data_IF_862872139834
#
_entry.id   IF_862872139834
#
_cell.length_a   1.000
_cell.length_b   1.000
_cell.length_c   1.000
_cell.angle_alpha   90.00
_cell.angle_beta   90.00
_cell.angle_gamma   90.00
#
_symmetry.space_group_name_H-M   'P 1'
#
loop_
_entity.id
_entity.type
_entity.pdbx_description
1 polymer ?
#
# COMPACT_ATOMS: atom_id res chain seq x y z
N UNK A 1 -3.50 -17.63 9.90
CA UNK A 1 -3.34 -16.20 10.20
C UNK A 1 -3.64 -15.29 9.51
N UNK A 2 -4.20 -14.62 8.83
CA UNK A 2 -4.52 -14.14 7.44
C UNK A 2 -3.62 -12.93 7.64
N UNK A 3 -2.47 -12.58 6.69
CA UNK A 3 -1.23 -11.88 6.25
C UNK A 3 -2.05 -10.49 5.68
N UNK A 4 -3.69 -10.47 5.21
CA UNK A 4 -3.51 -9.43 4.68
C UNK A 4 -4.76 -8.36 5.80
N UNK A 5 -5.19 -9.21 6.44
CA UNK A 5 -5.59 -8.54 8.02
C UNK A 5 -4.66 -8.15 9.08
N UNK A 6 -3.73 -8.71 9.13
CA UNK A 6 -2.69 -7.92 10.02
C UNK A 6 -1.89 -6.99 9.28
N UNK A 7 -2.05 -6.82 7.87
CA UNK A 7 -1.18 -5.88 7.28
C UNK A 7 -2.19 -4.62 7.26
N UNK A 8 -3.47 -4.89 6.81
CA UNK A 8 -4.46 -3.91 7.37
C UNK A 8 -4.40 -3.33 8.55
N UNK A 9 -4.73 -4.23 9.35
CA UNK A 9 -4.80 -3.97 10.93
C UNK A 9 -3.28 -2.92 11.16
N UNK A 10 -2.09 -2.90 10.34
CA UNK A 10 -1.23 -2.49 11.28
C UNK A 10 -1.35 -1.01 9.88
N UNK A 11 -2.00 -1.08 9.28
CA UNK A 11 -2.18 0.08 7.90
C UNK A 11 -2.80 1.03 8.76
N UNK A 12 -4.25 0.89 9.24
CA UNK A 12 -5.22 1.53 9.84
C UNK A 12 -4.33 2.39 11.33
N UNK A 13 -3.90 1.14 11.99
CA UNK A 13 -3.26 1.79 13.84
C UNK A 13 -2.38 2.80 13.01
N UNK A 14 -1.58 2.50 11.85
CA UNK A 14 -0.13 3.78 11.13
C UNK A 14 -1.05 5.26 10.75
N UNK A 15 -1.84 5.06 10.09
CA UNK A 15 -3.08 6.32 9.58
C UNK A 15 -3.83 6.91 11.11
N UNK A 16 -4.06 6.24 11.77
CA UNK A 16 -4.75 6.44 13.14
C UNK A 16 -3.50 7.78 14.25
N UNK A 17 -2.34 6.87 14.13
CA UNK A 17 -1.09 7.30 14.72
C UNK A 17 -0.65 8.91 13.89
N UNK A 18 -0.60 8.78 12.26
CA UNK A 18 -0.09 9.92 11.85
C UNK A 18 -1.27 11.26 11.97
N UNK A 19 -2.43 11.18 11.95
CA UNK A 19 -3.70 12.38 12.09
C UNK A 19 -3.24 12.58 13.74
N UNK A 20 -3.10 12.06 14.67
CA UNK A 20 -2.51 12.46 15.61
C UNK A 20 -1.75 13.33 15.72
N UNK A 21 -0.06 12.74 15.42
CA UNK A 21 0.95 13.39 15.36
C UNK A 21 0.71 14.58 14.33
N UNK A 22 0.52 14.67 13.60
CA UNK A 22 -0.34 15.69 12.67
C UNK A 22 -1.28 16.93 13.43
N UNK A 23 -2.08 16.54 14.42
CA UNK A 23 -2.67 17.27 15.56
C UNK A 23 -2.18 18.09 16.63
N UNK A 24 -0.78 17.12 16.83
CA UNK A 24 0.09 17.41 18.33
C UNK A 24 1.35 18.08 17.73
N UNK A 25 1.25 18.55 16.34
CA UNK A 25 2.84 18.93 15.76
C UNK A 25 4.01 18.82 16.79
N UNK A 26 4.41 17.55 16.74
CA UNK A 26 4.95 16.99 17.38
C UNK A 26 7.01 17.30 16.80
N UNK A 27 7.67 18.22 16.57
CA UNK A 27 8.63 18.62 15.56
C UNK A 27 9.75 18.34 16.37
N UNK A 28 10.12 16.47 16.46
CA UNK A 28 11.01 16.50 17.26
C UNK A 28 11.68 14.59 16.14
N UNK A 29 12.61 14.85 15.29
CA UNK A 29 12.96 13.75 15.05
C UNK A 29 13.68 12.62 15.75
N UNK A 30 13.49 11.25 15.99
CA UNK A 30 13.92 10.30 16.96
C UNK A 30 15.36 9.88 15.96
N UNK A 31 16.39 10.19 17.26
CA UNK A 31 17.93 9.72 16.44
C UNK A 31 18.02 7.94 16.07
N UNK A 32 17.06 7.01 16.76
CA UNK A 32 16.52 5.90 16.62
C UNK A 32 16.56 5.69 15.08
N UNK A 33 16.17 6.31 14.23
CA UNK A 33 15.78 6.28 12.70
C UNK A 33 17.01 5.82 12.16
N UNK A 34 18.48 6.73 12.76
CA UNK A 34 19.61 6.57 12.29
C UNK A 34 20.32 5.13 12.11
N UNK A 35 20.10 4.27 13.04
CA UNK A 35 20.55 3.19 13.38
C UNK A 35 19.26 2.34 12.48
N UNK A 36 18.36 2.14 12.01
CA UNK A 36 17.23 1.68 11.24
C UNK A 36 17.64 1.75 9.74
N UNK A 37 17.55 2.96 9.55
CA UNK A 37 17.34 3.41 7.88
C UNK A 37 18.97 3.34 7.76
N UNK A 38 18.84 3.44 6.78
CA UNK A 38 19.80 3.11 5.70
C UNK A 38 20.42 4.86 4.99
N UNK A 39 21.23 5.24 4.77
CA UNK A 39 21.59 6.63 3.68
C UNK A 39 20.35 6.89 2.95
N UNK A 40 20.58 5.71 1.97
CA UNK A 40 19.59 5.64 0.55
C UNK A 40 18.10 5.84 0.82
N UNK A 41 17.63 5.20 1.99
CA UNK A 41 16.40 4.98 2.22
C UNK A 41 16.04 6.89 2.96
N UNK A 42 16.80 6.89 3.37
CA UNK A 42 16.78 8.87 4.24
C UNK A 42 16.79 9.47 3.03
N UNK A 43 17.57 9.46 2.33
CA UNK A 43 17.77 9.99 0.94
C UNK A 43 16.42 10.01 -0.08
N UNK A 44 15.89 8.70 -0.30
CA UNK A 44 14.65 8.78 -0.79
C UNK A 44 13.04 9.40 0.35
N UNK A 45 13.14 9.26 1.75
CA UNK A 45 12.19 10.31 2.39
C UNK A 45 12.23 11.57 2.20
N UNK A 46 13.68 12.15 1.54
CA UNK A 46 13.87 13.51 1.74
C UNK A 46 13.55 13.70 0.43
N UNK A 47 13.62 13.25 -0.56
CA UNK A 47 13.01 13.22 -1.96
C UNK A 47 12.05 12.84 -1.70
N UNK A 48 10.97 12.74 -1.56
CA UNK A 48 9.92 12.51 -1.30
C UNK A 48 9.25 13.23 -0.76
N UNK A 49 9.13 14.22 0.09
CA UNK A 49 9.15 15.58 0.77
C UNK A 49 9.54 16.79 -0.10
N UNK A 50 9.83 16.46 -1.18
CA UNK A 50 10.53 17.40 -2.50
C UNK A 50 10.29 17.40 -3.51
N UNK A 51 8.55 16.97 -4.05
CA UNK A 51 8.31 16.29 -5.23
C UNK A 51 9.06 16.75 -6.84
N UNK A 52 8.91 18.60 -6.63
CA UNK A 52 9.21 18.99 -7.20
C UNK A 52 10.61 19.51 -7.78
N UNK A 53 11.69 19.74 -6.60
CA UNK A 53 12.84 20.34 -6.34
C UNK A 53 13.47 19.76 -5.13
N UNK A 54 14.30 19.81 -5.37
CA UNK A 54 14.93 19.77 -3.73
C UNK A 54 15.75 20.97 -3.54
N UNK A 55 15.72 21.45 -2.35
CA UNK A 55 16.52 23.20 -2.35
C UNK A 55 17.95 22.70 -2.43
N UNK A 56 18.67 23.59 -3.57
CA UNK A 56 19.82 23.35 -4.08
C UNK A 56 21.11 23.64 -2.35
N UNK A 57 20.60 23.75 -1.76
CA UNK A 57 21.72 23.93 -0.16
C UNK A 57 21.60 22.25 -0.12
N UNK A 58 21.06 21.30 -0.27
CA UNK A 58 21.34 19.88 0.11
C UNK A 58 21.78 19.30 -0.70
N UNK A 59 23.18 19.17 -0.43
CA UNK A 59 23.99 18.15 -1.75
C UNK A 59 24.53 16.47 -0.90
N UNK A 60 23.35 15.99 -1.75
CA UNK A 60 23.32 14.42 -0.95
C UNK A 60 24.48 13.89 -0.98
N UNK A 61 26.18 14.00 -2.10
CA UNK A 61 27.16 13.48 -2.10
C UNK A 61 27.72 13.63 -0.78
N UNK A 62 27.46 14.87 -0.01
CA UNK A 62 28.61 15.22 1.66
C UNK A 62 27.76 14.98 2.44
N UNK A 63 26.47 14.87 2.33
CA UNK A 63 25.73 14.88 3.67
C UNK A 63 25.47 13.35 4.56
N UNK A 64 25.71 13.27 5.92
CA UNK A 64 25.99 11.60 6.55
C UNK A 64 24.35 11.56 6.91
N UNK A 65 24.86 10.36 7.94
CA UNK A 65 23.11 9.88 7.92
C UNK A 65 22.64 10.90 9.09
N UNK A 66 23.16 11.35 9.87
CA UNK A 66 22.30 12.66 10.87
C UNK A 66 22.43 14.07 10.12
N UNK A 67 23.04 14.63 9.28
CA UNK A 67 22.56 15.63 8.31
C UNK A 67 21.27 15.11 7.68
N UNK A 68 21.31 14.09 6.86
CA UNK A 68 19.94 13.31 6.22
C UNK A 68 18.74 13.68 7.17
N UNK A 69 18.39 12.96 8.92
CA UNK A 69 17.57 13.44 9.92
C UNK A 69 17.32 14.25 10.08
N UNK A 70 18.39 15.31 10.15
CA UNK A 70 18.11 16.41 10.58
C UNK A 70 17.18 17.47 9.73
N UNK A 71 17.55 17.00 7.87
CA UNK A 71 17.15 17.48 7.25
C UNK A 71 15.69 17.30 6.88
N UNK A 72 15.07 15.88 7.31
CA UNK A 72 13.87 15.54 7.51
C UNK A 72 12.93 16.13 8.70
N UNK A 73 13.05 16.64 9.70
CA UNK A 73 13.40 17.52 10.28
C UNK A 73 12.18 16.56 11.77
N UNK A 74 11.16 15.77 10.95
CA UNK A 74 10.53 14.86 12.05
C UNK A 74 9.85 13.73 11.24
N UNK A 75 9.28 12.97 12.65
CA UNK A 75 8.84 11.53 12.49
C UNK A 75 8.00 11.38 11.92
N UNK A 76 6.95 12.26 11.69
CA UNK A 76 5.66 12.53 11.01
C UNK A 76 5.82 12.48 9.29
N UNK A 77 7.30 12.80 8.40
CA UNK A 77 7.80 12.88 7.87
C UNK A 77 8.08 10.98 6.75
N UNK A 78 8.95 10.30 8.27
CA UNK A 78 9.04 8.74 7.99
C UNK A 78 8.06 8.36 7.87
N UNK A 79 6.97 8.54 8.52
CA UNK A 79 5.65 7.84 9.07
C UNK A 79 5.11 7.85 7.59
N UNK A 80 4.99 9.22 7.30
CA UNK A 80 3.96 9.12 5.64
C UNK A 80 4.53 8.82 4.72
N UNK A 81 5.87 8.57 4.49
CA UNK A 81 6.68 8.21 3.06
C UNK A 81 6.50 6.39 3.51
N UNK A 82 6.61 5.91 4.24
CA UNK A 82 6.24 4.59 4.40
C UNK A 82 4.83 4.15 4.67
N UNK A 83 4.06 4.93 4.85
CA UNK A 83 2.55 4.95 4.75
C UNK A 83 2.40 4.87 3.17
N UNK A 84 2.34 5.99 2.64
CA UNK A 84 2.41 6.27 1.58
C UNK A 84 2.81 5.16 0.10
N UNK A 85 4.24 4.67 0.96
CA UNK A 85 4.83 3.53 0.16
C UNK A 85 4.19 2.13 -0.14
N UNK A 86 3.96 1.75 1.01
CA UNK A 86 3.25 0.12 1.42
C UNK A 86 1.65 0.53 0.76
N UNK A 87 1.04 1.55 0.52
CA UNK A 87 -0.20 1.76 -0.16
C UNK A 87 -0.31 1.72 -1.35
N UNK A 88 1.28 1.85 -2.12
CA UNK A 88 1.36 1.68 -3.52
C UNK A 88 1.82 0.12 -3.57
N UNK A 89 2.01 -0.49 -3.14
CA UNK A 89 2.75 -1.92 -2.65
C UNK A 89 1.87 -3.13 -3.28
N UNK A 90 0.58 -3.31 -3.00
CA UNK A 90 -0.68 -4.01 -3.36
C UNK A 90 -0.93 -3.40 -4.75
N UNK A 91 -0.98 -2.38 -5.54
CA UNK A 91 -0.65 -2.25 -7.18
C UNK A 91 0.54 -2.76 -7.43
N UNK A 92 1.48 -3.47 -6.84
CA UNK A 92 2.55 -3.88 -7.90
C UNK A 92 2.32 -4.71 -8.86
N UNK A 93 2.81 -3.98 -9.97
CA UNK A 93 2.83 -5.06 -11.49
C UNK A 93 3.02 -5.95 -11.61
N UNK A 94 2.49 -7.08 -12.23
CA UNK A 94 2.71 -8.32 -12.67
C UNK A 94 4.05 -7.92 -13.05
N UNK A 95 5.49 -8.33 -13.12
CA UNK A 95 6.52 -8.56 -13.34
C UNK A 95 7.35 -9.94 -13.83
N UNK A 96 7.88 -10.00 -15.18
CA UNK A 96 8.64 -11.29 -14.57
C UNK A 96 9.78 -11.43 -13.63
N UNK A 97 9.81 -11.03 -12.81
CA UNK A 97 10.66 -10.76 -12.08
C UNK A 97 10.00 -11.43 -10.53
N UNK A 98 8.33 -10.48 -10.61
CA UNK A 98 7.51 -11.01 -9.50
C UNK A 98 7.23 -12.45 -9.82
N UNK A 99 6.85 -12.95 -11.53
CA UNK A 99 6.35 -14.41 -11.72
C UNK A 99 7.26 -14.91 -11.38
N UNK A 100 8.74 -14.85 -12.11
CA UNK A 100 9.78 -15.87 -11.22
C UNK A 100 10.09 -16.38 -9.64
N UNK A 101 9.80 -15.09 -8.61
CA UNK A 101 9.81 -14.79 -7.30
C UNK A 101 8.56 -16.10 -7.22
N UNK A 102 7.37 -15.76 -7.53
CA UNK A 102 6.34 -16.48 -7.21
C UNK A 102 6.23 -18.24 -7.06
N UNK A 103 7.07 -18.33 -8.77
CA UNK A 103 6.55 -19.76 -8.62
C UNK A 103 8.00 -20.47 -8.48
N UNK A 104 9.43 -19.96 -7.97
CA UNK A 104 10.54 -20.60 -7.62
C UNK A 104 9.71 -20.67 -5.83
N UNK A 105 9.24 -19.85 -5.47
CA UNK A 105 8.99 -20.16 -4.14
C UNK A 105 7.64 -21.06 -3.84
N UNK A 106 6.83 -20.99 -4.86
CA UNK A 106 6.21 -22.29 -4.88
C UNK A 106 6.66 -23.65 -5.55
N UNK A 107 7.67 -23.72 -5.51
CA UNK A 107 8.78 -24.65 -6.53
C UNK A 107 7.99 -25.13 -7.40
N UNK A 108 7.48 -24.76 -8.32
CA UNK A 108 6.46 -24.57 -9.56
C UNK A 108 7.28 -24.01 -11.01
N UNK A 109 8.75 -24.07 -11.24
CA UNK A 109 9.24 -23.51 -12.40
C UNK A 109 8.95 -24.16 -13.74
N UNK A 110 8.67 -25.21 -13.27
CA UNK A 110 8.23 -25.73 -14.58
C UNK A 110 6.65 -25.13 -15.24
N UNK A 111 5.86 -24.39 -14.52
CA UNK A 111 4.64 -23.65 -14.83
C UNK A 111 4.72 -22.66 -16.01
N UNK A 112 3.98 -23.01 -16.96
CA UNK A 112 4.01 -22.15 -18.51
C UNK A 112 4.06 -20.45 -18.14
N UNK A 113 3.72 -20.21 -17.18
CA UNK A 113 3.71 -18.86 -16.94
C UNK A 113 4.88 -18.22 -16.50
N UNK A 114 5.95 -18.86 -16.44
CA UNK A 114 7.31 -18.90 -16.24
C UNK A 114 8.04 -18.45 -17.86
N UNK A 115 7.30 -18.66 -18.86
CA UNK A 115 8.22 -18.36 -20.07
C UNK A 115 7.35 -17.57 -20.88
N UNK A 116 5.79 -17.67 -20.40
CA UNK A 116 5.02 -16.71 -20.94
C UNK A 116 5.04 -14.98 -21.31
N UNK A 117 5.52 -14.85 -22.12
CA UNK A 117 5.72 -13.43 -22.23
C UNK A 117 4.21 -12.41 -21.67
N UNK A 118 4.38 -11.54 -21.14
CA UNK A 118 3.47 -10.96 -19.89
C UNK A 118 2.66 -10.10 -21.10
N UNK A 119 3.31 -9.80 -22.16
CA UNK A 119 2.17 -8.69 -23.30
C UNK A 119 1.02 -9.67 -23.46
N UNK A 120 0.93 -11.06 -23.95
CA UNK A 120 0.55 -11.87 -24.36
C UNK A 120 -0.24 -12.78 -23.18
N UNK A 121 -0.73 -12.16 -22.09
CA UNK A 121 -1.37 -13.03 -21.08
C UNK A 121 -2.81 -12.57 -21.31
N UNK A 122 -4.01 -13.50 -21.10
CA UNK A 122 -5.22 -13.49 -21.39
C UNK A 122 -5.82 -13.19 -19.58
N UNK A 123 -7.18 -13.34 -19.84
CA UNK A 123 -7.91 -13.06 -18.42
C UNK A 123 -7.53 -14.43 -17.56
N UNK A 124 -7.27 -15.68 -18.61
CA UNK A 124 -6.95 -16.66 -17.59
C UNK A 124 -5.95 -16.62 -17.16
N UNK A 125 -4.86 -16.70 -17.87
CA UNK A 125 -3.00 -16.29 -17.05
C UNK A 125 -2.89 -15.59 -15.47
N UNK A 126 -4.11 -14.26 -15.69
CA UNK A 126 -3.66 -13.09 -14.93
C UNK A 126 -4.36 -13.94 -13.54
N UNK A 127 -5.77 -14.20 -13.93
CA UNK A 127 -6.32 -14.76 -12.91
C UNK A 127 -5.84 -16.06 -12.39
N UNK A 128 -5.06 -16.78 -12.74
CA UNK A 128 -4.08 -18.03 -12.62
C UNK A 128 -2.75 -17.81 -11.84
N UNK A 129 -2.26 -16.38 -12.37
CA UNK A 129 -0.92 -15.85 -11.48
C UNK A 129 -1.41 -15.24 -10.29
N UNK A 130 -2.63 -14.83 -10.29
CA UNK A 130 -3.17 -14.38 -8.88
C UNK A 130 -3.66 -15.39 -7.57
N UNK A 131 -3.78 -16.40 -8.54
CA UNK A 131 -4.30 -17.57 -7.86
C UNK A 131 -2.50 -18.18 -7.06
N UNK A 132 -2.03 -18.37 -7.51
CA UNK A 132 -0.08 -18.44 -7.56
C UNK A 132 -0.05 -17.54 -6.14
N UNK A 133 -0.14 -15.95 -6.63
CA UNK A 133 0.10 -15.27 -5.62
C UNK A 133 -0.14 -15.44 -4.08
N UNK A 134 -1.59 -15.67 -4.06
CA UNK A 134 -2.27 -16.33 -2.80
C UNK A 134 -1.98 -17.69 -2.07
N UNK A 135 -1.69 -18.33 -2.90
CA UNK A 135 -0.94 -20.02 -2.51
C UNK A 135 0.88 -19.22 -1.79
N UNK A 136 1.66 -18.67 -2.70
CA UNK A 136 2.92 -18.03 -2.03
C UNK A 136 2.53 -16.84 -0.83
N UNK A 137 1.61 -16.95 -0.31
CA UNK A 137 0.89 -15.92 0.72
C UNK A 137 1.70 -14.25 0.16
N UNK A 138 1.33 -14.24 -0.77
CA UNK A 138 2.00 -12.94 -1.41
C UNK A 138 0.57 -11.63 -0.92
N UNK A 139 0.97 -10.60 -0.41
CA UNK A 139 0.11 -10.20 0.19
C UNK A 139 -0.80 -9.15 -0.71
N UNK A 140 -2.26 -9.19 -0.81
CA UNK A 140 -3.42 -8.55 -2.44
C UNK A 140 -4.31 -7.80 -1.67
N UNK A 141 -4.70 -6.78 -2.11
CA UNK A 141 -5.62 -6.00 -1.57
C UNK A 141 -6.87 -6.92 -1.11
N UNK A 142 -7.31 -5.76 0.31
CA UNK A 142 -8.74 -6.66 0.37
C UNK A 142 -9.65 -5.17 -0.26
N UNK A 143 -10.53 -5.83 -0.46
CA UNK A 143 -11.91 -4.47 -0.75
C UNK A 143 -13.09 -4.52 -0.15
N UNK A 144 -13.50 -3.05 0.39
CA UNK A 144 -14.82 -2.98 0.98
C UNK A 144 -15.40 -1.69 0.09
N UNK A 145 -16.79 -1.83 0.80
CA UNK A 145 -17.67 -0.85 0.36
C UNK A 145 -17.96 0.29 1.16
N UNK A 146 -17.90 1.59 0.85
CA UNK A 146 -18.10 2.86 1.55
C UNK A 146 -19.01 3.62 0.60
N UNK A 147 -19.18 4.94 1.89
CA UNK A 147 -19.99 5.59 1.22
C UNK A 147 -19.07 6.33 0.10
N UNK A 148 -19.84 6.57 -0.52
CA UNK A 148 -19.33 7.88 -1.81
C UNK A 148 -19.07 9.27 -1.68
N UNK A 149 -18.97 9.34 -0.08
CA UNK A 149 -18.13 10.77 0.61
C UNK A 149 -17.12 10.62 1.24
N UNK A 150 -16.77 8.93 1.43
CA UNK A 150 -15.36 8.90 1.88
C UNK A 150 -14.23 8.85 0.89
N UNK A 151 -13.14 9.24 1.39
CA UNK A 151 -12.14 9.86 0.45
C UNK A 151 -11.01 8.54 0.28
N UNK A 152 -10.26 8.30 -0.65
CA UNK A 152 -9.24 7.52 -0.92
C UNK A 152 -8.41 7.56 0.51
N UNK A 153 -7.98 9.21 1.00
CA UNK A 153 -6.76 9.38 1.94
C UNK A 153 -7.68 8.39 3.77
N UNK A 154 -9.06 8.20 3.55
CA UNK A 154 -9.36 8.18 5.16
C UNK A 154 -10.33 6.52 4.81
N UNK A 155 -9.88 6.06 4.15
CA UNK A 155 -10.41 4.53 3.94
C UNK A 155 -9.96 3.62 5.19
N UNK A 156 -9.22 4.03 5.46
CA UNK A 156 -8.20 3.49 6.77
C UNK A 156 -8.67 3.29 7.98
N UNK A 157 -8.96 4.76 8.31
CA UNK A 157 -10.11 5.33 9.89
C UNK A 157 -11.70 5.49 9.37
N UNK A 158 -11.99 5.04 8.48
CA UNK A 158 -13.54 5.32 8.09
C UNK A 158 -14.17 3.43 8.25
N UNK A 159 -14.96 3.65 8.99
CA UNK A 159 -15.98 2.28 8.97
C UNK A 159 -16.44 1.94 7.68
N UNK A 160 -15.91 0.31 7.19
CA UNK A 160 -16.61 0.45 5.98
C UNK A 160 -18.11 -0.20 5.78
N UNK A 161 -19.16 0.09 5.06
CA UNK A 161 -20.38 -0.68 4.60
C UNK A 161 -20.73 -2.05 4.97
N UNK A 162 -19.20 -2.47 4.80
CA UNK A 162 -19.42 -4.28 4.53
C UNK A 162 -18.07 -4.90 5.48
N UNK A 163 -18.74 -6.40 5.34
CA UNK A 163 -16.88 -6.82 5.86
C UNK A 163 -15.67 -6.36 4.62
N UNK A 164 -14.69 -6.88 4.93
CA UNK A 164 -13.43 -7.09 3.80
C UNK A 164 -13.25 -8.24 2.93
N UNK A 165 -13.29 -8.23 1.59
CA UNK A 165 -13.58 -8.98 0.55
C UNK A 165 -11.92 -9.25 -0.29
N UNK A 166 -11.78 -10.34 -0.93
CA UNK A 166 -10.46 -10.54 -1.48
C UNK A 166 -11.02 -10.29 -3.05
N UNK A 167 -11.71 -10.21 -3.05
CA UNK A 167 -12.03 -9.39 -4.69
C UNK A 167 -12.53 -8.52 -4.85
N UNK A 168 -12.55 -7.85 -5.76
CA UNK A 168 -13.61 -6.22 -6.44
C UNK A 168 -14.99 -7.24 -6.89
N UNK A 169 -14.78 -8.39 -6.92
CA UNK A 169 -16.44 -9.07 -7.75
C UNK A 169 -16.86 -9.22 -6.20
N UNK A 170 -16.88 -9.74 -5.02
CA UNK A 170 -17.52 -10.37 -4.34
C UNK A 170 -18.16 -9.11 -3.24
N UNK A 171 -17.16 -7.72 -3.31
CA UNK A 171 -17.44 -6.70 -2.74
C UNK A 171 -18.54 -5.92 -3.96
N UNK A 172 -18.68 -6.06 -5.38
CA UNK A 172 -19.84 -5.48 -6.18
C UNK A 172 -20.85 -6.54 -5.87
N UNK A 173 -20.78 -7.50 -5.47
CA UNK A 173 -22.06 -8.36 -5.06
C UNK A 173 -23.03 -7.84 -3.37
N UNK A 174 -21.96 -7.25 -3.13
CA UNK A 174 -22.31 -6.55 -1.64
C UNK A 174 -23.36 -5.08 -2.20
N UNK A 175 -22.76 -4.50 -3.30
CA UNK A 175 -23.24 -3.48 -3.30
C UNK A 175 -24.77 -3.56 -3.67
N UNK A 176 -24.82 -4.42 -4.72
CA UNK A 176 -26.32 -4.91 -5.79
C UNK A 176 -27.20 -5.01 -4.28
N UNK A 177 -26.68 -5.85 -2.99
CA UNK A 177 -27.24 -6.10 -2.22
C UNK A 177 -27.71 -4.97 -1.03
N UNK A 178 -26.79 -4.23 -0.55
CA UNK A 178 -27.31 -2.97 -0.50
C UNK A 178 -28.29 -2.00 -0.92
N UNK A 179 -28.37 -1.86 -2.35
CA UNK A 179 -29.17 -1.30 -3.35
C UNK A 179 -30.36 -1.91 -3.21
N UNK A 180 -30.66 -3.12 -2.82
CA UNK A 180 -31.96 -4.01 -2.81
C UNK A 180 -32.53 -4.10 -1.32
N UNK A 181 -31.58 -3.89 -0.24
CA UNK A 181 -32.26 -3.97 0.99
C UNK A 181 -32.26 -2.89 1.78
N UNK A 182 -31.02 -1.89 1.57
CA UNK A 182 -31.58 -0.54 2.13
C UNK A 182 -31.86 0.64 1.18
N UNK A 183 -32.09 0.73 0.62
CA UNK A 183 -32.47 1.30 -1.14
C UNK A 183 -31.78 2.33 -1.17
N UNK A 184 -30.37 1.92 -1.25
CA UNK A 184 -29.12 3.07 -1.13
C UNK A 184 -29.06 3.46 -2.97
N UNK A 185 -29.12 4.49 -3.61
CA UNK A 185 -28.79 5.15 -3.89
C UNK A 185 -27.63 4.63 -4.65
N UNK A 186 -26.79 4.06 -5.79
CA UNK A 186 -25.74 3.37 -6.50
C UNK A 186 -24.55 4.89 -6.51
N UNK A 187 -25.38 5.81 -6.61
CA UNK A 187 -24.35 7.21 -6.84
C UNK A 187 -23.32 7.59 -5.15
N UNK A 188 -24.18 6.94 -4.40
CA UNK A 188 -23.99 6.96 -3.04
C UNK A 188 -22.47 6.09 -2.21
N UNK A 189 -22.84 5.20 -2.90
CA UNK A 189 -22.04 3.36 -2.99
C UNK A 189 -20.17 3.67 -3.32
N UNK A 190 -19.31 3.16 -3.08
CA UNK A 190 -18.27 2.90 -3.76
C UNK A 190 -17.28 1.70 -3.38
N UNK A 191 -16.29 1.21 -3.88
CA UNK A 191 -15.32 0.71 -3.55
C UNK A 191 -13.86 0.65 -3.06
N UNK A 192 -13.70 0.73 -2.30
CA UNK A 192 -12.40 1.10 -2.31
C UNK A 192 -11.36 -0.35 -2.06
N UNK A 193 -9.90 -0.22 -2.76
CA UNK A 193 -9.11 -1.36 -2.41
C UNK A 193 -8.27 -0.67 -0.98
N UNK A 194 -7.93 -1.83 -0.13
CA UNK A 194 -7.29 -1.79 0.69
C UNK A 194 -6.00 -2.49 1.59
#
# INVERSE_FOLDING_TARGET
>A
MNKNENRLLVQCFMKMLQQRIEGDRVENISSVFGSILSKDELQKIFKWMYPDRAPESYDFETMDKQDLLEAIADDIHILSYFIERWNKEPEEKITPQKVYEVLCQLQIETHYLMTKILADWDEYDHSNFKALCRKAGTPQPLYAVFESSVKEEDKYITLPLSQYYPTHWEAQEKIALLMSEEDFPETQLQILSL
#
